data_IF_156743570935
#
_entry.id   IF_156743570935
#
_cell.length_a   1.000
_cell.length_b   1.000
_cell.length_c   1.000
_cell.angle_alpha   90.00
_cell.angle_beta   90.00
_cell.angle_gamma   90.00
#
_symmetry.space_group_name_H-M   'P 1'
#
loop_
_entity.id
_entity.type
_entity.pdbx_description
1 polymer ?
#
# COMPACT_ATOMS: atom_id res chain seq x y z
N UNK A 1 15.98 -1.60 10.59
CA UNK A 1 14.75 -1.43 9.85
C UNK A 1 15.29 -0.76 8.25
N UNK A 2 14.56 -1.47 7.14
CA UNK A 2 15.28 -1.29 5.46
C UNK A 2 15.23 -0.24 5.24
N UNK A 3 14.84 1.08 5.76
CA UNK A 3 14.84 2.50 5.45
C UNK A 3 16.52 2.77 6.21
N UNK A 4 16.60 2.50 7.01
CA UNK A 4 17.74 2.63 7.92
C UNK A 4 18.84 1.93 7.64
N UNK A 5 18.61 0.78 7.24
CA UNK A 5 19.58 -0.27 7.00
C UNK A 5 20.00 0.39 5.54
N UNK A 6 19.34 0.68 4.57
CA UNK A 6 20.07 1.15 3.51
C UNK A 6 21.05 2.51 3.40
N UNK A 7 21.06 3.39 4.55
CA UNK A 7 21.94 4.54 4.48
C UNK A 7 23.33 3.72 5.33
N UNK A 8 23.36 2.37 5.79
CA UNK A 8 24.50 2.05 6.20
C UNK A 8 25.55 1.48 5.10
N UNK A 9 24.79 0.97 3.60
CA UNK A 9 25.45 1.20 2.47
C UNK A 9 25.39 2.04 1.44
N UNK A 10 24.78 2.97 1.45
CA UNK A 10 24.69 4.62 0.70
C UNK A 10 24.25 5.51 1.01
N UNK A 11 25.02 6.28 1.56
CA UNK A 11 24.50 7.77 2.37
C UNK A 11 24.53 8.77 0.49
N UNK A 12 23.06 9.07 0.24
CA UNK A 12 22.82 10.34 -0.01
C UNK A 12 23.96 11.99 -0.44
N UNK A 13 24.90 12.56 -1.18
CA UNK A 13 25.63 13.50 -1.07
C UNK A 13 24.76 14.20 -1.25
N UNK A 14 23.29 14.62 -1.75
CA UNK A 14 22.42 15.53 -2.52
C UNK A 14 21.34 15.35 -2.23
N UNK A 15 19.85 15.59 -1.61
CA UNK A 15 19.26 15.09 -2.16
C UNK A 15 18.14 16.58 -2.26
N UNK A 16 16.83 16.60 -3.23
CA UNK A 16 15.99 17.11 -3.62
C UNK A 16 14.50 16.75 -3.45
N UNK A 17 13.45 17.36 -3.01
CA UNK A 17 12.15 17.25 -2.60
C UNK A 17 11.74 18.32 -3.63
N UNK A 18 10.96 17.76 -4.60
CA UNK A 18 9.96 18.60 -4.85
C UNK A 18 8.94 18.90 -4.23
N UNK A 19 8.24 19.60 -3.20
CA UNK A 19 7.34 19.84 -3.00
C UNK A 19 6.26 20.99 -3.53
N UNK A 20 6.46 21.28 -4.71
CA UNK A 20 5.51 22.17 -5.39
C UNK A 20 4.21 21.88 -4.94
N UNK A 21 3.70 20.95 -5.37
CA UNK A 21 2.54 20.19 -5.37
C UNK A 21 3.01 18.73 -4.32
N UNK A 22 2.86 18.72 -3.28
CA UNK A 22 3.03 17.51 -2.28
C UNK A 22 1.88 16.32 -2.26
N UNK A 23 1.83 15.19 -2.22
CA UNK A 23 0.93 14.31 -2.39
C UNK A 23 0.04 13.71 -1.08
N UNK A 24 -0.85 14.18 -0.45
CA UNK A 24 -1.65 14.14 0.85
C UNK A 24 -2.39 12.61 0.75
N UNK A 25 -2.29 12.22 1.78
CA UNK A 25 -2.91 10.62 2.19
C UNK A 25 -2.67 9.48 1.56
N UNK A 26 -3.01 9.56 0.53
CA UNK A 26 -2.37 8.12 -0.56
C UNK A 26 -1.51 8.10 -1.35
N UNK A 27 -0.12 7.01 -1.39
CA UNK A 27 0.88 7.02 -2.25
C UNK A 27 0.66 7.22 -4.06
N UNK A 28 -0.24 5.84 -4.28
CA UNK A 28 -0.52 5.77 -5.71
C UNK A 28 -1.82 6.86 -6.31
N UNK A 29 -2.55 7.21 -5.51
CA UNK A 29 -3.78 8.32 -6.00
C UNK A 29 -3.75 9.29 -4.76
N UNK A 30 -3.10 10.21 -4.86
CA UNK A 30 -2.29 10.69 -3.51
C UNK A 30 -3.82 12.30 -4.10
N UNK A 31 -3.84 12.74 -3.11
CA UNK A 31 -4.42 14.36 -2.97
C UNK A 31 -3.55 15.19 -3.33
N UNK A 32 -3.56 15.98 -4.63
CA UNK A 32 -2.68 17.00 -4.67
C UNK A 32 -2.69 18.43 -3.56
N UNK A 33 -1.33 18.23 -3.09
CA UNK A 33 -1.76 19.84 -1.92
C UNK A 33 -0.31 20.76 -2.34
N UNK A 34 -1.14 21.74 -2.46
CA UNK A 34 -0.39 22.88 -2.91
C UNK A 34 0.88 23.10 -1.73
N UNK A 35 1.55 22.77 -1.25
CA UNK A 35 3.13 22.84 -0.27
C UNK A 35 3.95 24.09 -0.56
N UNK A 36 4.24 24.20 -2.30
CA UNK A 36 4.92 24.87 -2.82
C UNK A 36 6.63 25.07 -2.43
N UNK A 37 7.14 24.11 -1.65
CA UNK A 37 7.95 24.13 -1.16
C UNK A 37 9.23 23.13 -2.54
N UNK A 38 10.44 23.73 -2.37
CA UNK A 38 11.61 22.91 -2.56
C UNK A 38 12.38 22.48 -1.67
N UNK A 39 13.07 21.54 -1.27
CA UNK A 39 13.60 21.09 -0.16
C UNK A 39 15.02 20.50 -0.18
N UNK A 40 16.13 20.74 0.22
CA UNK A 40 17.74 20.18 -0.56
C UNK A 40 18.19 20.21 0.36
N UNK A 41 18.82 19.37 0.86
CA UNK A 41 20.10 18.78 1.57
C UNK A 41 20.96 17.74 1.40
N UNK A 42 21.96 17.98 2.25
CA UNK A 42 23.00 16.69 1.81
C UNK A 42 23.21 16.00 3.26
N UNK A 43 22.24 15.88 3.90
CA UNK A 43 22.04 14.64 4.96
C UNK A 43 20.44 14.43 4.78
N UNK A 44 20.05 12.93 4.18
CA UNK A 44 18.74 12.35 4.27
C UNK A 44 18.32 12.01 5.86
N UNK A 45 18.51 12.15 6.71
CA UNK A 45 18.07 11.71 7.76
C UNK A 45 17.60 13.43 8.60
N UNK A 46 18.41 14.54 8.23
CA UNK A 46 18.13 15.72 8.31
C UNK A 46 17.02 16.33 7.73
N UNK A 47 17.28 16.20 6.30
CA UNK A 47 16.09 16.43 5.03
C UNK A 47 14.43 15.75 5.54
N UNK A 48 14.61 14.70 6.13
CA UNK A 48 13.97 13.79 6.24
C UNK A 48 12.77 14.61 7.54
N UNK A 49 13.65 14.95 8.57
CA UNK A 49 13.10 15.68 9.76
C UNK A 49 12.92 16.94 9.51
N UNK A 50 13.80 17.63 8.97
CA UNK A 50 12.68 19.19 8.01
C UNK A 50 11.51 18.92 7.88
N UNK A 51 11.47 17.65 6.68
CA UNK A 51 10.21 17.19 6.23
C UNK A 51 9.03 16.86 7.31
N UNK A 52 9.68 16.18 8.28
CA UNK A 52 8.82 16.08 9.77
C UNK A 52 7.98 18.02 9.91
N UNK A 53 8.53 18.45 10.63
CA UNK A 53 7.89 19.92 10.95
C UNK A 53 7.68 20.69 10.01
N UNK A 54 7.65 20.30 8.52
CA UNK A 54 7.21 21.28 7.03
C UNK A 54 5.53 20.73 7.61
N UNK A 55 5.43 19.40 7.99
CA UNK A 55 3.89 19.04 7.73
C UNK A 55 3.42 18.27 9.14
N UNK A 56 3.93 18.89 10.12
CA UNK A 56 3.29 18.72 11.64
C UNK A 56 3.10 17.32 12.17
N UNK A 57 4.67 17.06 11.49
CA UNK A 57 4.81 15.31 12.57
C UNK A 57 5.92 15.53 13.15
N UNK A 58 6.06 14.65 14.41
CA UNK A 58 6.89 14.27 15.92
C UNK A 58 7.75 13.56 15.24
N UNK A 59 9.37 14.10 14.61
CA UNK A 59 10.14 12.91 14.11
C UNK A 59 10.41 11.80 14.78
N UNK A 60 9.99 11.89 16.29
CA UNK A 60 10.19 10.51 16.79
C UNK A 60 9.05 9.27 16.94
N UNK A 61 8.11 10.20 16.28
CA UNK A 61 7.01 8.94 15.72
C UNK A 61 7.78 8.23 14.59
N UNK A 62 8.49 8.45 14.01
CA UNK A 62 8.98 7.64 13.09
C UNK A 62 10.08 6.94 13.33
N UNK A 63 9.69 5.66 12.89
CA UNK A 63 10.62 4.45 13.60
C UNK A 63 11.94 4.66 12.85
N UNK A 64 11.95 4.98 11.26
CA UNK A 64 13.37 4.67 10.48
C UNK A 64 14.10 6.17 10.70
N UNK A 65 13.50 7.19 10.98
CA UNK A 65 14.18 8.08 11.60
C UNK A 65 15.42 7.94 12.83
N UNK A 66 14.55 7.63 14.10
CA UNK A 66 14.61 7.46 15.41
C UNK A 66 16.09 6.03 14.98
N UNK A 67 16.11 5.04 14.13
CA UNK A 67 17.28 4.31 14.15
C UNK A 67 18.05 4.38 13.26
N UNK A 68 17.82 5.37 12.42
CA UNK A 68 18.55 6.69 11.20
C UNK A 68 19.68 7.13 12.31
N UNK A 69 19.10 8.23 13.00
CA UNK A 69 19.79 8.53 14.36
C UNK A 69 20.73 8.09 15.31
N UNK A 70 20.46 7.32 15.84
CA UNK A 70 20.90 6.26 16.73
C UNK A 70 22.23 5.24 16.34
N UNK A 71 22.14 4.98 14.95
CA UNK A 71 23.46 4.51 13.93
C UNK A 71 24.33 5.61 13.33
N UNK A 72 24.31 7.03 13.75
CA UNK A 72 24.85 8.19 13.34
C UNK A 72 24.70 8.63 12.18
N UNK A 73 23.80 8.17 11.58
CA UNK A 73 22.75 8.87 10.51
C UNK A 73 22.10 10.03 10.70
N UNK A 74 21.90 10.77 11.97
CA UNK A 74 21.32 12.07 11.79
C UNK A 74 21.87 13.20 11.65
N UNK A 75 21.45 14.47 12.30
CA UNK A 75 20.61 14.69 13.22
C UNK A 75 19.24 14.33 12.86
N UNK A 76 18.30 14.28 14.18
CA UNK A 76 17.32 14.03 14.21
C UNK A 76 16.78 14.90 15.15
N UNK A 77 17.27 16.27 15.86
CA UNK A 77 16.64 17.62 16.47
C UNK A 77 17.14 18.44 15.54
N UNK A 78 16.17 19.70 15.53
CA UNK A 78 15.62 20.40 14.36
C UNK A 78 16.75 21.64 14.76
N UNK A 79 17.43 21.92 16.13
CA UNK A 79 18.17 22.59 16.85
C UNK A 79 19.95 22.41 16.26
N UNK A 80 19.88 20.86 15.86
CA UNK A 80 21.18 20.16 15.41
C UNK A 80 21.37 20.66 13.75
N UNK A 81 20.56 20.99 13.00
CA UNK A 81 20.21 21.55 11.35
C UNK A 81 20.55 22.72 11.18
N UNK A 82 21.07 22.95 10.22
CA UNK A 82 21.44 24.44 9.78
C UNK A 82 20.13 24.58 8.84
N UNK A 83 18.67 25.29 8.94
CA UNK A 83 17.82 25.31 8.05
C UNK A 83 17.54 26.56 7.49
N UNK A 84 18.13 26.79 6.02
CA UNK A 84 17.97 28.17 5.38
C UNK A 84 17.31 28.07 4.25
N UNK A 85 16.67 29.27 3.94
CA UNK A 85 15.90 29.13 2.43
C UNK A 85 14.74 30.89 2.21
N UNK A 86 14.30 30.66 1.78
CA UNK A 86 13.59 31.61 0.97
C UNK A 86 12.33 31.77 2.05
N UNK A 87 11.89 31.74 3.00
CA UNK A 87 10.86 31.02 3.92
C UNK A 87 11.14 30.18 5.07
N UNK A 88 10.49 30.78 6.41
CA UNK A 88 10.92 30.15 7.43
C UNK A 88 10.13 28.85 8.27
N UNK A 89 11.20 28.01 8.49
CA UNK A 89 10.08 26.22 8.79
C UNK A 89 8.49 26.57 9.73
N UNK A 90 9.06 27.71 10.06
CA UNK A 90 7.51 28.30 11.31
C UNK A 90 6.58 28.43 9.86
N UNK A 91 6.83 29.55 9.01
CA UNK A 91 5.71 29.64 7.73
C UNK A 91 5.69 28.44 6.69
N UNK A 92 6.58 27.49 6.81
CA UNK A 92 5.49 26.41 5.83
C UNK A 92 4.83 25.45 6.88
N UNK A 93 5.37 24.97 8.48
CA UNK A 93 4.39 24.41 8.83
C UNK A 93 3.09 25.44 9.09
N UNK A 94 2.85 26.52 9.35
CA UNK A 94 2.23 26.71 8.91
C UNK A 94 0.92 26.67 8.33
N UNK A 95 1.13 26.94 7.31
CA UNK A 95 0.73 26.65 5.66
C UNK A 95 0.34 25.36 5.80
N UNK A 96 1.15 24.42 5.91
CA UNK A 96 1.04 23.22 6.04
C UNK A 96 0.06 22.47 7.29
N UNK A 97 -0.51 23.25 8.05
CA UNK A 97 -1.76 22.58 9.66
C UNK A 97 -2.47 21.47 9.28
N UNK A 98 -3.31 21.92 7.77
CA UNK A 98 -4.01 20.85 7.18
C UNK A 98 -3.49 19.84 6.31
N UNK A 99 -2.50 19.34 6.15
CA UNK A 99 -1.85 18.31 5.43
C UNK A 99 -2.35 17.03 6.10
N UNK A 100 -3.04 16.23 5.31
CA UNK A 100 -3.72 14.71 5.75
C UNK A 100 -3.03 13.73 5.78
N UNK A 101 -2.57 12.98 6.58
CA UNK A 101 -2.25 11.69 6.37
C UNK A 101 -3.43 10.39 6.28
N UNK A 102 -3.18 9.52 5.51
CA UNK A 102 -4.32 8.26 5.66
C UNK A 102 -3.95 6.99 6.52
N UNK A 103 -4.08 7.30 8.49
CA UNK A 103 -4.02 6.89 9.46
C UNK A 103 -5.18 6.10 9.99
N UNK A 104 -5.83 5.37 8.88
CA UNK A 104 -7.41 5.09 9.21
C UNK A 104 -7.21 3.48 9.15
N UNK A 105 -7.48 2.32 9.84
CA UNK A 105 -7.75 1.32 9.86
C UNK A 105 -9.07 0.67 8.84
N UNK A 106 -8.47 -0.11 8.27
CA UNK A 106 -9.52 -0.67 7.21
C UNK A 106 -10.76 -1.23 7.58
N UNK A 107 -10.91 -1.42 8.72
CA UNK A 107 -12.48 -1.75 9.67
C UNK A 107 -13.23 -0.36 10.00
N UNK A 108 -12.75 0.37 9.94
CA UNK A 108 -13.23 1.66 10.19
C UNK A 108 -13.23 3.12 9.30
N UNK A 109 -12.62 2.16 8.20
CA UNK A 109 -11.98 3.66 6.75
C UNK A 109 -13.47 3.45 5.94
N UNK A 110 -14.11 2.41 5.73
CA UNK A 110 -14.93 2.65 4.89
C UNK A 110 -16.58 2.79 5.71
N UNK A 111 -17.48 3.78 4.70
CA UNK A 111 -18.81 4.27 5.37
C UNK A 111 -20.02 3.06 5.63
N UNK A 112 -20.62 3.18 6.59
CA UNK A 112 -21.97 2.05 7.28
C UNK A 112 -22.81 1.70 5.65
N UNK A 113 -22.78 2.55 4.86
CA UNK A 113 -23.41 2.08 3.39
C UNK A 113 -22.74 1.69 2.47
N UNK A 114 -21.26 1.25 3.03
CA UNK A 114 -20.51 0.65 1.79
C UNK A 114 -20.79 -0.69 1.70
N UNK A 115 -20.87 -1.07 0.39
CA UNK A 115 -20.96 -2.82 -0.03
C UNK A 115 -19.68 -3.58 0.70
N UNK A 116 -18.19 -2.55 0.49
CA UNK A 116 -17.51 -3.13 1.27
C UNK A 116 -16.80 -2.95 2.97
N UNK A 117 -17.00 -4.39 3.23
CA UNK A 117 -16.51 -4.29 4.51
C UNK A 117 -15.58 -4.81 5.44
N UNK A 118 -14.52 -4.72 6.03
CA UNK A 118 -13.70 -5.49 6.65
C UNK A 118 -13.85 -6.37 7.88
N UNK A 119 -13.12 -6.81 7.96
CA UNK A 119 -12.32 -7.90 9.00
C UNK A 119 -10.76 -8.18 9.57
N UNK A 120 -10.62 -7.63 10.47
CA UNK A 120 -9.23 -7.38 10.68
C UNK A 120 -8.76 -8.30 11.63
N UNK A 121 -8.11 -9.25 11.59
CA UNK A 121 -7.83 -10.33 12.70
C UNK A 121 -6.28 -9.59 13.21
N UNK A 122 -5.93 -10.78 14.11
CA UNK A 122 -4.27 -10.02 14.59
C UNK A 122 -3.24 -10.90 13.86
N UNK A 123 -2.25 -10.14 13.49
CA UNK A 123 -0.72 -10.54 12.77
C UNK A 123 0.39 -10.96 13.01
N UNK A 124 1.21 -11.34 12.39
CA UNK A 124 2.15 -12.70 13.20
C UNK A 124 3.39 -11.89 13.47
N UNK A 125 3.84 -10.48 12.99
CA UNK A 125 5.02 -10.46 13.25
C UNK A 125 4.44 -9.34 14.32
N UNK A 126 5.26 -9.14 15.40
CA UNK A 126 5.28 -8.82 16.94
C UNK A 126 5.13 -7.10 17.23
N UNK A 127 6.33 -6.49 15.81
CA UNK A 127 6.07 -5.08 16.29
C UNK A 127 5.24 -4.83 15.44
N UNK A 128 3.48 -5.11 14.81
CA UNK A 128 2.39 -5.36 14.43
C UNK A 128 1.67 -5.85 14.63
N UNK A 129 1.84 -6.55 15.61
CA UNK A 129 0.48 -7.80 16.42
C UNK A 129 -1.11 -6.97 15.74
N UNK A 130 -1.61 -5.59 16.03
CA UNK A 130 -2.64 -5.65 15.91
C UNK A 130 -3.35 -4.57 14.83
N UNK A 131 -1.95 -4.30 13.76
CA UNK A 131 -2.34 -4.39 12.44
C UNK A 131 -0.97 -3.88 11.59
N UNK A 132 -1.14 -4.52 10.20
CA UNK A 132 -0.16 -4.46 9.42
C UNK A 132 -0.44 -2.89 8.08
N UNK A 133 0.03 -2.03 8.13
CA UNK A 133 -0.24 -0.62 8.12
C UNK A 133 0.85 -0.89 6.58
N UNK A 134 1.91 -0.99 6.62
CA UNK A 134 2.07 -1.41 5.04
C UNK A 134 1.70 -2.60 4.33
N UNK A 135 0.82 -3.42 5.01
CA UNK A 135 0.31 -4.83 4.47
C UNK A 135 -0.66 -4.77 3.10
N UNK A 136 -2.07 -5.44 3.54
CA UNK A 136 -2.95 -5.87 2.74
C UNK A 136 -3.86 -4.86 2.46
N UNK A 137 -4.19 -4.13 4.03
CA UNK A 137 -4.88 -2.96 4.63
C UNK A 137 -4.32 -1.87 3.69
N UNK A 138 -3.56 -1.07 3.54
CA UNK A 138 -3.00 -0.22 2.96
C UNK A 138 -2.84 -0.69 1.02
N UNK A 139 -2.95 -1.38 0.70
CA UNK A 139 -3.27 -1.75 -0.78
C UNK A 139 -4.68 -1.86 -0.95
N UNK A 140 -5.44 -1.95 0.02
CA UNK A 140 -7.23 -2.24 -0.50
C UNK A 140 -7.17 -1.27 -0.43
N UNK A 141 -6.77 0.07 -0.06
CA UNK A 141 -7.05 1.46 0.68
C UNK A 141 -7.01 1.96 -0.52
N UNK A 142 -5.53 2.22 -1.67
CA UNK A 142 -5.17 2.49 -2.31
C UNK A 142 -6.23 1.74 -3.87
N UNK A 143 -6.07 0.91 -3.91
CA UNK A 143 -6.95 0.30 -4.94
C UNK A 143 -8.05 0.72 -4.94
N UNK A 144 -9.09 0.88 -3.80
CA UNK A 144 -10.36 1.28 -3.66
C UNK A 144 -10.35 3.26 -3.97
N UNK A 145 -9.47 3.90 -4.06
CA UNK A 145 -8.94 5.33 -4.17
C UNK A 145 -9.13 5.04 -5.74
N UNK A 146 -8.45 4.55 -6.43
CA UNK A 146 -8.30 3.81 -7.56
C UNK A 146 -9.47 4.11 -8.76
N UNK A 147 -10.50 2.73 -7.56
CA UNK A 147 -11.90 2.73 -8.14
C UNK A 147 -12.42 4.08 -8.28
N UNK A 148 -12.74 4.65 -6.67
CA UNK A 148 -13.29 6.21 -6.65
C UNK A 148 -12.94 7.09 -8.08
N UNK A 149 -12.03 6.96 -8.52
CA UNK A 149 -11.17 7.89 -9.41
C UNK A 149 -11.76 7.64 -10.52
N UNK A 150 -12.11 6.66 -10.90
CA UNK A 150 -13.43 6.38 -11.87
C UNK A 150 -14.55 6.22 -11.92
N UNK A 151 -15.10 5.57 -10.47
CA UNK A 151 -16.65 5.66 -10.14
C UNK A 151 -16.72 5.71 -8.91
N UNK A 152 -16.68 7.20 -8.52
CA UNK A 152 -17.50 8.07 -7.85
C UNK A 152 -18.26 6.98 -6.70
N UNK A 153 -18.82 6.44 -6.75
CA UNK A 153 -20.37 5.77 -6.11
C UNK A 153 -19.72 4.08 -6.00
N UNK A 154 -19.06 3.58 -6.36
CA UNK A 154 -18.33 2.12 -6.48
C UNK A 154 -18.55 1.40 -5.45
N UNK A 155 -18.30 2.30 -4.24
CA UNK A 155 -18.75 1.21 -2.54
C UNK A 155 -20.34 0.89 -3.07
N UNK A 156 -21.10 1.63 -3.31
CA UNK A 156 -22.25 1.91 -2.76
C UNK A 156 -23.20 0.72 -4.06
N UNK A 157 -22.43 0.76 -5.14
CA UNK A 157 -22.88 -0.03 -6.56
C UNK A 157 -22.11 -1.30 -6.41
N UNK A 158 -21.24 -1.60 -6.04
CA UNK A 158 -20.67 -3.04 -6.08
C UNK A 158 -21.38 -3.63 -5.15
N UNK A 159 -21.36 -4.98 -5.77
CA UNK A 159 -21.80 -6.67 -4.73
C UNK A 159 -21.38 -6.67 -3.40
N UNK A 160 -21.79 -6.77 -2.17
CA UNK A 160 -21.08 -7.43 -1.03
C UNK A 160 -20.21 -7.91 -0.93
N UNK A 161 -19.13 -7.05 -0.69
CA UNK A 161 -17.78 -7.99 -0.09
C UNK A 161 -17.55 -7.83 1.15
N UNK A 162 -17.07 -8.78 1.86
CA UNK A 162 -16.50 -9.24 2.81
C UNK A 162 -14.84 -9.35 2.63
N UNK A 163 -13.68 -8.03 3.22
CA UNK A 163 -12.75 -8.53 3.19
C UNK A 163 -11.99 -8.72 4.33
N UNK A 164 -11.51 -10.32 4.76
CA UNK A 164 -10.96 -10.64 6.11
C UNK A 164 -8.85 -10.56 5.85
N UNK A 165 -8.40 -10.52 6.53
CA UNK A 165 -7.42 -10.24 6.82
C UNK A 165 -6.90 -10.00 8.40
N UNK A 166 -5.88 -11.16 7.97
CA UNK A 166 -4.87 -11.69 9.73
C UNK A 166 -5.67 -12.47 9.92
N UNK A 167 -5.70 -13.01 11.35
CA UNK A 167 -5.97 -14.09 12.05
C UNK A 167 -7.10 -13.45 12.61
N UNK A 168 -7.78 -14.39 12.27
CA UNK A 168 -9.79 -14.08 12.62
C UNK A 168 -10.00 -15.00 13.42
N UNK A 169 -10.64 -14.94 14.91
CA UNK A 169 -11.35 -16.00 14.98
C UNK A 169 -12.60 -16.14 15.67
N UNK A 170 -13.15 -15.23 15.22
CA UNK A 170 -14.77 -15.15 15.82
C UNK A 170 -15.41 -15.04 14.01
N UNK A 171 -16.80 -16.05 14.48
CA UNK A 171 -17.43 -15.88 13.12
C UNK A 171 -17.87 -14.74 12.42
N UNK A 172 -17.97 -15.44 11.27
CA UNK A 172 -17.85 -14.30 10.35
C UNK A 172 -19.48 -14.03 9.95
N UNK A 173 -20.25 -13.24 10.61
CA UNK A 173 -21.82 -13.01 10.32
C UNK A 173 -21.79 -12.15 8.81
N UNK A 174 -22.20 -13.72 7.46
CA UNK A 174 -22.30 -13.00 6.04
C UNK A 174 -23.92 -12.13 6.12
N UNK A 175 -23.72 -11.41 5.06
CA UNK A 175 -25.40 -11.62 4.21
C UNK A 175 -25.58 -12.40 3.34
N UNK A 176 -26.74 -12.04 3.06
CA UNK A 176 -27.37 -13.28 1.82
C UNK A 176 -26.17 -12.59 0.21
N UNK A 177 -25.73 -13.44 -0.31
CA UNK A 177 -24.90 -12.92 -1.48
C UNK A 177 -24.09 -12.25 -1.06
N UNK A 178 -23.20 -12.04 -0.20
CA UNK A 178 -22.36 -11.41 0.34
C UNK A 178 -20.92 -12.40 -0.11
N UNK A 179 -19.90 -12.04 -0.72
CA UNK A 179 -18.82 -12.48 -1.21
C UNK A 179 -17.65 -12.40 -0.46
N UNK A 180 -16.91 -13.06 0.41
CA UNK A 180 -15.49 -13.60 1.20
C UNK A 180 -14.47 -13.03 0.72
N UNK A 181 -13.30 -12.20 0.54
CA UNK A 181 -12.04 -12.07 0.29
C UNK A 181 -10.88 -12.90 1.11
N UNK A 182 -10.58 -13.35 1.66
CA UNK A 182 -9.41 -13.66 2.24
C UNK A 182 -8.38 -13.22 1.93
N UNK A 183 -7.72 -12.33 2.36
CA UNK A 183 -6.33 -11.52 1.46
C UNK A 183 -5.10 -11.56 2.63
N UNK A 184 -4.45 -12.61 1.71
CA UNK A 184 -2.99 -12.45 1.93
C UNK A 184 -2.83 -13.72 2.48
N UNK A 185 -1.01 -13.94 2.97
CA UNK A 185 -0.64 -15.22 3.34
C UNK A 185 -0.89 -15.93 4.98
N UNK A 186 -0.95 -14.52 5.82
CA UNK A 186 -1.35 -14.20 6.78
C UNK A 186 -2.19 -14.63 7.75
N UNK A 187 -3.99 -14.50 6.81
CA UNK A 187 -4.67 -15.07 7.04
C UNK A 187 -5.22 -16.31 7.25
N UNK A 188 -5.96 -16.45 8.60
CA UNK A 188 -6.55 -17.74 8.60
C UNK A 188 -7.53 -17.62 9.25
N UNK A 189 -8.67 -18.70 8.87
CA UNK A 189 -10.22 -18.29 9.74
C UNK A 189 -10.78 -20.00 9.56
N UNK A 190 -11.36 -20.57 10.34
CA UNK A 190 -12.28 -21.26 9.99
C UNK A 190 -13.52 -21.60 11.29
N UNK A 191 -15.08 -22.03 10.10
CA UNK A 191 -16.20 -21.62 10.32
C UNK A 191 -16.98 -22.37 9.14
N UNK A 192 -17.96 -21.55 9.28
CA UNK A 192 -19.09 -22.12 8.09
C UNK A 192 -19.49 -20.00 7.20
N UNK A 193 -19.51 -20.71 5.43
CA UNK A 193 -19.99 -19.84 4.85
C UNK A 193 -20.77 -20.25 4.39
N UNK A 194 -22.43 -19.94 4.45
CA UNK A 194 -23.31 -20.45 3.44
C UNK A 194 -24.09 -22.04 3.89
N UNK A 195 -23.62 -22.03 5.29
CA UNK A 195 -23.79 -23.85 5.86
C UNK A 195 -22.18 -24.76 5.39
N UNK A 196 -21.57 -23.99 4.66
CA UNK A 196 -20.36 -25.21 4.64
C UNK A 196 -19.26 -24.61 5.44
N UNK A 197 -18.88 -26.12 5.95
CA UNK A 197 -17.49 -25.61 6.53
C UNK A 197 -16.28 -24.58 5.62
N UNK A 198 -15.81 -23.73 6.01
CA UNK A 198 -14.76 -23.49 5.27
C UNK A 198 -13.14 -23.17 6.18
N UNK A 199 -12.18 -23.70 5.70
CA UNK A 199 -11.04 -23.46 6.81
C UNK A 199 -10.07 -22.91 5.69
N UNK A 200 -9.23 -21.77 6.24
CA UNK A 200 -8.00 -20.59 5.35
C UNK A 200 -7.52 -21.08 6.36
N UNK A 201 -6.23 -22.01 5.92
CA UNK A 201 -4.64 -21.77 6.77
C UNK A 201 -3.73 -20.58 6.56
N UNK A 202 -3.24 -19.99 7.16
CA UNK A 202 -2.20 -19.61 6.81
C UNK A 202 -0.84 -20.05 5.95
N UNK A 203 -0.54 -19.67 5.25
CA UNK A 203 0.65 -19.70 4.67
C UNK A 203 2.21 -19.31 4.75
N UNK A 204 1.74 -17.48 5.62
CA UNK A 204 2.98 -17.09 6.30
C UNK A 204 4.11 -17.79 6.63
N UNK A 205 5.31 -16.88 6.37
CA UNK A 205 6.60 -17.24 6.04
C UNK A 205 7.27 -15.90 7.01
N UNK A 206 8.16 -16.20 8.06
CA UNK A 206 8.77 -15.29 8.61
C UNK A 206 10.27 -14.47 7.53
N UNK A 207 10.63 -13.51 7.72
CA UNK A 207 11.67 -13.23 6.88
C UNK A 207 12.99 -13.81 7.22
N UNK A 208 13.22 -14.80 8.41
CA UNK A 208 13.84 -15.82 8.12
C UNK A 208 14.22 -16.82 7.66
N UNK A 209 12.83 -17.10 6.92
CA UNK A 209 12.69 -18.25 6.50
C UNK A 209 12.34 -18.16 5.13
N UNK A 210 12.47 -16.98 4.64
CA UNK A 210 12.68 -16.43 3.06
C UNK A 210 13.85 -16.57 2.25
N UNK A 211 14.07 -17.33 1.25
CA UNK A 211 15.70 -17.29 0.46
C UNK A 211 15.64 -15.94 -0.30
N UNK A 212 16.40 -14.80 0.28
CA UNK A 212 16.42 -13.63 0.03
C UNK A 212 17.45 -13.70 -1.65
N UNK A 213 18.01 -14.78 -2.25
CA UNK A 213 18.87 -15.05 -3.53
C UNK A 213 17.57 -15.81 -4.57
N UNK A 214 16.75 -15.97 -4.22
CA UNK A 214 15.34 -16.54 -5.18
C UNK A 214 14.10 -15.69 -4.90
N UNK A 215 14.43 -14.83 -6.17
CA UNK A 215 13.06 -13.73 -6.03
C UNK A 215 12.33 -14.40 -7.08
N UNK A 216 10.89 -14.75 -6.91
CA UNK A 216 9.92 -15.02 -8.14
C UNK A 216 9.86 -13.77 -8.94
N UNK A 217 9.37 -14.34 -10.21
CA UNK A 217 9.38 -13.41 -11.38
C UNK A 217 8.08 -12.62 -11.02
N UNK A 218 9.02 -10.69 -10.95
CA UNK A 218 7.79 -9.63 -10.90
C UNK A 218 7.36 -9.74 -12.21
N UNK A 219 7.47 -10.25 -13.13
CA UNK A 219 6.47 -10.29 -14.28
C UNK A 219 5.18 -9.54 -13.83
N UNK A 220 4.66 -8.46 -14.79
CA UNK A 220 3.73 -7.54 -14.87
C UNK A 220 2.55 -9.00 -15.34
N UNK A 221 2.46 -9.31 -16.80
CA UNK A 221 1.71 -10.38 -17.17
C UNK A 221 1.25 -11.38 -16.38
N UNK A 222 2.10 -12.06 -16.04
CA UNK A 222 1.94 -13.16 -15.09
C UNK A 222 1.25 -13.04 -14.16
N UNK A 223 1.27 -12.01 -13.59
CA UNK A 223 0.94 -11.19 -12.12
C UNK A 223 -0.54 -11.76 -12.29
N UNK A 224 -0.97 -10.56 -13.64
CA UNK A 224 -2.43 -10.15 -13.87
C UNK A 224 -2.68 -11.67 -14.30
N UNK A 225 -2.00 -12.37 -15.34
CA UNK A 225 -2.15 -13.74 -15.89
C UNK A 225 -3.08 -14.69 -14.92
N UNK A 226 -2.10 -14.81 -13.62
CA UNK A 226 -2.49 -15.98 -12.81
C UNK A 226 -3.49 -15.34 -11.97
N UNK A 227 -3.86 -13.84 -11.55
CA UNK A 227 -4.87 -13.37 -10.47
C UNK A 227 -5.82 -13.88 -11.05
N UNK A 228 -6.06 -13.48 -12.24
CA UNK A 228 -7.15 -13.39 -13.27
C UNK A 228 -8.08 -14.93 -13.60
N UNK A 229 -7.27 -15.67 -13.62
CA UNK A 229 -7.34 -17.28 -13.68
C UNK A 229 -7.86 -17.65 -12.33
N UNK A 230 -6.98 -17.35 -11.53
CA UNK A 230 -7.69 -17.57 -9.99
C UNK A 230 -8.97 -16.41 -9.90
N UNK A 231 -9.47 -15.63 -10.64
CA UNK A 231 -10.69 -15.55 -10.18
C UNK A 231 -11.48 -16.06 -11.02
N UNK A 232 -11.69 -16.66 -12.32
CA UNK A 232 -12.12 -16.96 -13.02
C UNK A 232 -12.58 -18.52 -12.91
N UNK A 233 -11.41 -19.22 -12.13
CA UNK A 233 -12.04 -21.00 -11.72
C UNK A 233 -12.74 -20.49 -10.49
N UNK A 234 -12.77 -19.35 -9.50
CA UNK A 234 -14.08 -19.01 -8.34
C UNK A 234 -14.75 -18.24 -8.78
N UNK A 235 -15.30 -18.15 -9.88
CA UNK A 235 -16.11 -17.21 -10.24
C UNK A 235 -17.59 -17.33 -9.04
N UNK A 236 -17.89 -18.40 -8.88
CA UNK A 236 -19.02 -19.36 -8.96
C UNK A 236 -18.79 -19.65 -7.14
N UNK A 237 -17.85 -19.35 -6.48
CA UNK A 237 -17.54 -19.48 -5.04
C UNK A 237 -18.11 -18.11 -3.84
N UNK A 238 -18.40 -18.37 -2.99
CA UNK A 238 -19.05 -17.53 -2.02
C UNK A 238 -17.33 -16.64 -1.59
N UNK A 239 -16.50 -17.48 -1.32
CA UNK A 239 -15.62 -17.20 -1.08
C UNK A 239 -13.90 -17.23 -1.53
N UNK A 240 -12.69 -16.36 -1.56
CA UNK A 240 -11.39 -16.70 -2.53
C UNK A 240 -10.50 -16.45 -1.26
N UNK A 241 -9.62 -17.32 -1.42
CA UNK A 241 -8.31 -16.84 -0.59
C UNK A 241 -7.11 -16.28 -1.29
N UNK A 242 -6.88 -15.16 -1.42
CA UNK A 242 -5.90 -14.22 -2.60
C UNK A 242 -4.44 -14.64 -1.54
N UNK A 243 -3.53 -15.17 -1.92
CA UNK A 243 -2.77 -15.80 -1.60
C UNK A 243 -1.30 -14.26 -2.07
N UNK A 244 -0.79 -13.94 -1.05
CA UNK A 244 0.56 -12.93 -1.20
C UNK A 244 0.93 -12.23 0.41
N UNK A 245 2.14 -11.50 0.32
CA UNK A 245 2.26 -11.10 1.08
C UNK A 245 3.67 -9.84 1.14
N UNK A 246 3.00 -8.54 0.54
CA UNK A 246 1.81 -8.19 0.81
C UNK A 246 1.00 -8.69 -0.86
N UNK A 247 -0.26 -9.14 -0.73
CA UNK A 247 -0.99 -8.14 -2.02
C UNK A 247 -0.93 -7.27 -2.63
N UNK A 248 -0.48 -7.22 -3.90
CA UNK A 248 -0.44 -5.80 -4.41
C UNK A 248 -1.62 -5.35 -4.68
N UNK A 249 -1.94 -3.35 -5.02
CA UNK A 249 -3.11 -2.79 -5.54
C UNK A 249 -3.70 -3.42 -6.67
N UNK A 250 -2.57 -4.08 -7.81
CA UNK A 250 -3.07 -4.17 -8.91
C UNK A 250 -4.02 -5.46 -8.77
N UNK A 251 -3.60 -6.20 -7.58
CA UNK A 251 -4.33 -7.34 -7.21
C UNK A 251 -5.47 -7.87 -6.43
N UNK A 252 -5.84 -6.41 -6.19
CA UNK A 252 -6.43 -5.53 -5.36
C UNK A 252 -7.52 -5.72 -6.07
N UNK A 253 -7.32 -4.57 -7.35
CA UNK A 253 -8.24 -4.29 -7.64
C UNK A 253 -8.53 -5.37 -8.60
N UNK A 254 -8.10 -6.49 -9.14
CA UNK A 254 -8.83 -7.42 -10.04
C UNK A 254 -9.58 -8.75 -9.39
N UNK A 255 -9.02 -8.60 -7.79
CA UNK A 255 -10.53 -9.65 -6.71
C UNK A 255 -11.18 -8.67 -6.76
N UNK A 256 -11.71 -7.54 -6.54
CA UNK A 256 -12.95 -6.30 -6.04
C UNK A 256 -13.44 -6.27 -7.51
N UNK A 257 -13.06 -6.21 -8.65
CA UNK A 257 -13.74 -5.82 -9.67
C UNK A 257 -14.32 -7.18 -10.39
N UNK A 258 -13.88 -8.59 -9.43
CA UNK A 258 -14.28 -9.85 -9.88
C UNK A 258 -15.63 -9.79 -8.94
N UNK A 259 -15.47 -9.95 -7.59
CA UNK A 259 -15.93 -10.26 -6.40
C UNK A 259 -17.25 -9.28 -6.07
N UNK A 260 -16.97 -7.97 -6.50
CA UNK A 260 -18.00 -6.81 -6.10
C UNK A 260 -18.30 -6.31 -7.32
N UNK A 261 -18.41 -7.26 -8.77
CA UNK A 261 -18.93 -7.53 -9.94
C UNK A 261 -18.99 -6.12 -10.72
N UNK A 262 -17.75 -5.04 -10.15
CA UNK A 262 -17.42 -4.07 -10.97
C UNK A 262 -16.80 -3.63 -12.27
N UNK A 263 -16.78 -2.78 -12.62
CA UNK A 263 -15.99 -2.97 -14.26
C UNK A 263 -14.38 -3.03 -13.43
N UNK A 264 -13.28 -3.21 -14.08
CA UNK A 264 -11.85 -3.27 -13.97
C UNK A 264 -11.66 -2.24 -14.58
N UNK A 265 -10.60 -1.27 -14.19
CA UNK A 265 -9.76 0.17 -14.45
C UNK A 265 -8.82 -0.24 -15.30
N UNK A 266 -8.15 -1.38 -15.12
CA UNK A 266 -6.84 -1.93 -15.97
C UNK A 266 -7.24 -2.62 -17.22
N UNK A 267 -8.80 -3.26 -17.19
CA UNK A 267 -9.01 -3.26 -18.87
C UNK A 267 -9.97 -2.66 -19.80
N UNK A 268 -9.85 -1.09 -18.82
CA UNK A 268 -10.59 0.02 -19.52
C UNK A 268 -9.85 0.68 -21.03
N UNK A 269 -10.61 0.92 -22.07
CA UNK A 269 -9.53 1.12 -23.22
C UNK A 269 -8.26 2.28 -23.08
N UNK A 270 -9.24 3.27 -22.10
CA UNK A 270 -7.97 3.94 -21.95
C UNK A 270 -6.77 3.97 -21.40
N UNK A 271 -6.80 2.95 -20.57
CA UNK A 271 -5.14 2.16 -19.93
C UNK A 271 -4.75 0.96 -20.97
N UNK A 272 -5.80 0.03 -20.84
CA UNK A 272 -5.20 -1.24 -21.48
C UNK A 272 -4.35 -1.19 -22.35
N UNK A 273 -4.48 -0.21 -23.90
CA UNK A 273 -3.70 -0.58 -24.74
C UNK A 273 -2.64 0.29 -24.51
N UNK A 274 -2.21 1.62 -24.25
CA UNK A 274 -1.36 2.73 -23.90
C UNK A 274 -0.33 2.02 -22.83
N UNK A 275 -0.69 1.18 -21.56
CA UNK A 275 0.22 0.68 -21.06
C UNK A 275 0.73 -0.78 -21.44
N UNK A 276 0.11 -1.65 -22.09
CA UNK A 276 0.68 -2.48 -23.21
C UNK A 276 1.53 -2.55 -23.69
N UNK A 277 1.54 -1.46 -24.85
CA UNK A 277 2.84 -0.48 -25.37
C UNK A 277 3.75 -0.10 -24.77
N UNK A 278 3.43 0.46 -23.66
CA UNK A 278 4.70 0.85 -22.98
C UNK A 278 5.64 -0.09 -22.08
N UNK A 279 4.62 -1.42 -21.97
CA UNK A 279 5.42 -2.09 -21.12
C UNK A 279 6.08 -2.87 -22.29
N UNK A 280 5.34 -3.26 -23.68
CA UNK A 280 6.17 -4.02 -24.31
C UNK A 280 7.32 -3.22 -24.76
N UNK A 281 7.07 -1.86 -24.98
CA UNK A 281 8.59 -1.01 -25.51
C UNK A 281 9.51 -1.33 -24.45
N UNK A 282 9.25 -1.20 -23.11
CA UNK A 282 10.26 -1.05 -22.11
C UNK A 282 11.24 -2.75 -22.05
N UNK A 283 10.12 -3.96 -22.38
CA UNK A 283 10.80 -4.87 -22.33
C UNK A 283 12.11 -5.35 -23.45
N UNK A 284 11.12 -4.22 -25.00
CA UNK A 284 11.98 -4.71 -26.02
C UNK A 284 13.76 -3.52 -25.76
N UNK A 285 13.41 -2.30 -25.10
CA UNK A 285 14.18 -1.72 -24.96
C UNK A 285 15.46 -2.30 -23.79
N UNK A 286 15.08 -2.69 -22.97
CA UNK A 286 15.72 -3.53 -21.68
C UNK A 286 16.34 -4.37 -22.80
N UNK A 287 15.62 -5.29 -23.71
CA UNK A 287 16.59 -6.58 -24.41
C UNK A 287 17.34 -5.81 -25.33
N UNK A 288 17.53 -4.83 -26.12
CA UNK A 288 18.00 -4.32 -26.89
C UNK A 288 19.40 -3.57 -25.77
N UNK A 289 19.52 -2.65 -24.67
CA UNK A 289 20.15 -2.46 -24.23
C UNK A 289 21.39 -3.84 -23.46
N UNK A 290 20.97 -5.28 -23.35
CA UNK A 290 21.58 -6.00 -23.11
C UNK A 290 22.74 -6.50 -24.00
N UNK A 291 22.72 -6.00 -25.34
CA UNK A 291 23.26 -6.02 -26.42
C UNK A 291 23.95 -4.70 -26.76
N UNK A 292 23.86 -3.99 -26.44
CA UNK A 292 24.01 -2.61 -27.01
C UNK A 292 24.80 -1.63 -25.96
N UNK A 293 24.96 -2.01 -24.58
CA UNK A 293 24.94 -0.95 -23.64
C UNK A 293 24.47 -0.10 -22.74
#
# INVERSE_FOLDING_TARGET
HKIADLQEVIQPKFIAIDAITAGQKMMLTPTPFHMGAIVMGTNSCAVDTVGCHMVNVDPNDLIHLRFSAQRGFGPMDIEEIDVGGDFSLEEVSEKNKNFEFCMEHIDDYFAKDSNLSCTVGKFPEKHSTDYCWGGCPGALQEAMHIFRGFYPNVEQEMQKVRYVVGMVKEPLELEEGEKVIFAGNCTSWEGKINGKDVKIKSSYKNYRDVDEKKTKSNDMFLKVLKNLWQVIFNRSSDYLHAKGCTLSVAEHVNYLSAMGKITNPNFGPKLLVPVNIAYFKMRVMRFINRFIG
#
